data_IF_841365483352
#
_entry.id   IF_841365483352
#
_cell.length_a   1.000
_cell.length_b   1.000
_cell.length_c   1.000
_cell.angle_alpha   90.00
_cell.angle_beta   90.00
_cell.angle_gamma   90.00
#
_symmetry.space_group_name_H-M   'P 1'
#
loop_
_entity.id
_entity.type
_entity.pdbx_description
1 polymer ?
#
# COMPACT_ATOMS: atom_id res chain seq x y z
N UNK A 1 22.11 -7.17 -11.69
CA UNK A 1 22.30 -8.77 -11.20
C UNK A 1 20.86 -8.59 -10.20
N UNK A 2 20.18 -9.20 -10.76
CA UNK A 2 18.57 -9.15 -9.73
C UNK A 2 18.73 -10.32 -8.69
N UNK A 3 18.64 -9.54 -7.49
CA UNK A 3 18.62 -10.08 -6.37
C UNK A 3 17.74 -11.20 -6.24
N UNK A 4 17.82 -12.32 -5.46
CA UNK A 4 16.61 -13.31 -5.17
C UNK A 4 15.58 -12.81 -4.17
N UNK A 5 15.80 -11.77 -3.75
CA UNK A 5 14.58 -11.16 -3.37
C UNK A 5 13.39 -10.99 -3.76
N UNK A 6 14.02 -9.96 -5.23
CA UNK A 6 13.93 -8.99 -6.67
C UNK A 6 13.17 -9.70 -7.24
N UNK A 7 13.63 -11.11 -7.89
CA UNK A 7 12.58 -11.90 -8.68
C UNK A 7 11.89 -12.81 -7.80
N UNK A 8 11.94 -13.50 -6.23
CA UNK A 8 10.78 -13.70 -5.49
C UNK A 8 9.30 -12.58 -5.46
N UNK A 9 9.98 -11.51 -5.02
CA UNK A 9 9.35 -10.32 -4.86
C UNK A 9 8.43 -10.12 -6.74
N UNK A 10 8.11 -10.50 -7.04
CA UNK A 10 8.02 -10.14 -8.67
C UNK A 10 7.23 -11.14 -9.41
N UNK A 11 7.57 -12.58 -8.70
CA UNK A 11 6.81 -13.90 -8.90
C UNK A 11 5.94 -13.93 -8.20
N UNK A 12 5.62 -13.40 -6.65
CA UNK A 12 4.57 -13.37 -5.63
C UNK A 12 3.86 -12.56 -5.92
N UNK A 13 4.13 -11.09 -6.91
CA UNK A 13 2.98 -10.21 -7.07
C UNK A 13 2.19 -10.84 -8.02
N UNK A 14 2.95 -11.25 -8.87
CA UNK A 14 2.17 -11.82 -10.30
C UNK A 14 1.25 -12.83 -9.53
N UNK A 15 1.77 -13.62 -8.35
CA UNK A 15 0.82 -14.79 -8.49
C UNK A 15 -0.56 -14.08 -7.79
N UNK A 16 -0.06 -12.89 -6.79
CA UNK A 16 -1.38 -12.27 -5.74
C UNK A 16 -2.34 -11.67 -6.92
N UNK A 17 -1.73 -11.08 -8.32
CA UNK A 17 -2.55 -10.51 -9.20
C UNK A 17 -3.39 -11.56 -10.03
N UNK A 18 -2.61 -12.77 -10.04
CA UNK A 18 -3.16 -13.91 -11.05
C UNK A 18 -4.34 -14.47 -10.60
N UNK A 19 -4.20 -14.83 -9.23
CA UNK A 19 -4.89 -15.62 -8.16
C UNK A 19 -6.41 -14.83 -8.30
N UNK A 20 -7.15 -15.49 -8.09
CA UNK A 20 -8.75 -15.61 -8.46
C UNK A 20 -9.39 -16.20 -6.88
N UNK A 21 -8.34 -17.09 -5.95
CA UNK A 21 -8.82 -17.44 -4.74
C UNK A 21 -7.63 -17.53 -3.58
N UNK A 22 -8.16 -17.67 -2.56
CA UNK A 22 -6.86 -18.23 -1.32
C UNK A 22 -5.30 -18.47 -1.99
N UNK A 23 -4.54 -17.18 -1.74
CA UNK A 23 -3.41 -16.82 -1.81
C UNK A 23 -2.31 -18.15 -1.11
N UNK A 24 -1.73 -19.20 -1.15
CA UNK A 24 -0.72 -19.18 0.03
C UNK A 24 0.08 -19.53 -0.35
N UNK A 25 1.62 -19.90 0.63
CA UNK A 25 2.87 -20.26 0.33
C UNK A 25 2.91 -21.71 -0.28
N UNK A 26 2.26 -22.58 0.03
CA UNK A 26 2.11 -23.66 -0.59
C UNK A 26 1.30 -23.82 -1.82
N UNK A 27 0.27 -23.13 -2.52
CA UNK A 27 -0.27 -23.00 -3.63
C UNK A 27 0.75 -22.35 -4.84
N UNK A 28 1.60 -21.40 -4.19
CA UNK A 28 2.90 -20.73 -5.16
C UNK A 28 3.62 -22.26 -5.58
N UNK A 29 4.21 -22.53 -4.56
CA UNK A 29 5.12 -23.65 -4.25
C UNK A 29 5.06 -24.71 -5.31
N UNK A 30 3.58 -25.31 -5.43
CA UNK A 30 2.64 -26.62 -6.00
C UNK A 30 2.68 -25.35 -7.50
N UNK A 31 2.09 -24.23 -7.92
CA UNK A 31 2.08 -23.83 -9.42
C UNK A 31 3.28 -23.81 -10.00
N UNK A 32 4.35 -23.48 -9.22
CA UNK A 32 6.06 -23.36 -9.63
C UNK A 32 6.88 -24.78 -9.58
N UNK A 33 5.67 -25.86 -9.63
CA UNK A 33 6.66 -27.44 -9.67
C UNK A 33 7.51 -27.12 -8.44
N UNK A 34 7.46 -26.94 -7.79
CA UNK A 34 8.67 -26.57 -6.35
C UNK A 34 9.71 -26.36 -6.64
N UNK A 35 10.04 -25.13 -7.50
CA UNK A 35 11.12 -24.75 -7.99
C UNK A 35 11.21 -23.95 -7.30
N UNK A 36 10.67 -23.27 -5.93
CA UNK A 36 10.38 -22.51 -4.92
C UNK A 36 9.77 -23.02 -4.04
N UNK A 37 10.16 -23.34 -3.15
CA UNK A 37 9.70 -23.74 -1.84
C UNK A 37 8.83 -23.19 -1.06
N UNK A 38 7.90 -23.12 -0.34
CA UNK A 38 7.05 -22.99 0.32
C UNK A 38 7.58 -21.57 1.20
N UNK A 39 8.41 -22.84 2.21
CA UNK A 39 9.75 -22.34 3.71
C UNK A 39 10.21 -20.95 2.75
N UNK A 40 10.75 -21.11 1.49
CA UNK A 40 11.62 -20.05 1.11
C UNK A 40 10.52 -18.85 0.74
N UNK A 41 9.03 -18.77 0.13
CA UNK A 41 8.20 -17.91 0.08
C UNK A 41 7.58 -17.52 1.53
N UNK A 42 7.93 -18.29 2.80
CA UNK A 42 7.70 -18.02 4.22
C UNK A 42 8.62 -17.10 4.82
N UNK A 43 10.12 -17.32 4.22
CA UNK A 43 10.93 -16.35 4.96
C UNK A 43 11.05 -15.49 4.23
N UNK A 44 10.80 -15.19 3.28
CA UNK A 44 11.10 -13.87 2.59
C UNK A 44 9.89 -12.88 3.07
N UNK A 45 8.46 -13.26 2.67
CA UNK A 45 7.66 -12.38 3.80
C UNK A 45 7.92 -12.03 5.31
N UNK A 46 8.72 -13.03 6.00
CA UNK A 46 8.71 -12.86 7.31
C UNK A 46 10.00 -11.76 7.20
N UNK A 47 10.69 -11.18 6.19
CA UNK A 47 11.75 -10.28 6.07
C UNK A 47 10.93 -8.94 6.71
N UNK A 48 11.55 -7.67 6.78
CA UNK A 48 11.52 -6.53 7.18
C UNK A 48 10.18 -6.25 5.99
N UNK A 49 9.07 -5.34 6.67
CA UNK A 49 8.22 -4.41 5.76
C UNK A 49 8.53 -3.79 4.77
N UNK A 50 7.89 -4.30 3.65
CA UNK A 50 8.58 -3.21 2.84
C UNK A 50 7.52 -1.68 3.32
N UNK A 51 8.66 -0.49 2.43
CA UNK A 51 7.68 1.01 3.06
C UNK A 51 8.30 1.38 1.54
N UNK A 52 7.23 2.88 1.81
CA UNK A 52 7.42 3.67 0.36
C UNK A 52 8.40 3.98 -0.43
N UNK A 53 9.67 4.12 0.59
CA UNK A 53 11.28 3.77 -0.42
C UNK A 53 11.52 3.07 -0.93
N UNK A 54 11.46 1.95 -0.59
CA UNK A 54 10.99 0.45 -0.96
C UNK A 54 10.76 0.49 -2.88
N UNK A 55 9.32 0.86 -2.58
CA UNK A 55 8.56 1.05 -3.91
C UNK A 55 8.89 2.12 -4.53
N UNK A 56 10.08 3.38 -4.19
CA UNK A 56 10.38 4.24 -5.14
C UNK A 56 11.79 3.71 -5.87
N UNK A 57 12.24 2.80 -5.08
CA UNK A 57 13.44 2.69 -5.73
C UNK A 57 12.94 1.14 -6.86
N UNK A 58 11.35 0.64 -6.70
CA UNK A 58 11.38 0.04 -7.97
C UNK A 58 10.61 0.31 -9.17
N UNK A 59 9.86 1.52 -8.64
CA UNK A 59 9.22 2.53 -9.57
C UNK A 59 10.48 3.82 -10.21
N UNK A 60 11.15 3.99 -9.69
CA UNK A 60 12.01 5.56 -10.03
C UNK A 60 12.84 5.44 -11.43
N UNK A 61 13.19 3.90 -11.83
CA UNK A 61 13.78 3.82 -13.16
C UNK A 61 12.87 4.06 -14.50
N UNK A 62 11.41 3.67 -14.02
CA UNK A 62 10.03 3.82 -14.84
C UNK A 62 9.21 5.38 -15.08
N UNK A 63 9.24 5.85 -13.78
CA UNK A 63 9.18 7.12 -13.76
C UNK A 63 10.21 8.51 -14.65
N UNK A 64 11.54 8.00 -14.22
CA UNK A 64 12.46 8.90 -14.91
C UNK A 64 12.34 8.54 -16.39
N UNK A 65 11.50 7.87 -16.73
CA UNK A 65 11.90 7.76 -18.43
C UNK A 65 10.43 7.84 -18.73
N UNK A 66 9.20 8.18 -18.06
CA UNK A 66 8.27 8.94 -18.72
C UNK A 66 7.64 10.16 -18.39
N UNK A 67 8.23 10.25 -16.90
CA UNK A 67 8.14 12.14 -16.22
C UNK A 67 8.52 13.19 -17.31
N UNK A 68 7.40 14.21 -16.99
CA UNK A 68 6.86 14.78 -18.06
C UNK A 68 6.49 16.39 -17.37
N UNK A 69 6.31 17.72 -17.65
CA UNK A 69 6.29 19.00 -17.05
C UNK A 69 4.81 18.92 -16.82
N UNK A 70 3.81 18.70 -17.60
CA UNK A 70 2.56 17.93 -17.31
C UNK A 70 1.55 16.94 -16.83
N UNK A 71 2.97 15.98 -15.69
CA UNK A 71 2.41 15.19 -15.00
C UNK A 71 1.68 15.38 -14.10
N UNK A 72 0.63 14.69 -13.63
CA UNK A 72 -0.12 14.71 -12.30
C UNK A 72 0.34 13.64 -11.16
N UNK A 73 0.29 14.38 -9.81
CA UNK A 73 0.24 13.30 -8.61
C UNK A 73 -1.26 12.92 -8.29
N UNK A 74 -2.12 12.07 -8.06
CA UNK A 74 -3.71 11.89 -7.66
C UNK A 74 -2.57 11.14 -5.92
N UNK A 75 -3.65 11.85 -5.27
CA UNK A 75 -3.47 11.65 -3.76
C UNK A 75 -5.13 11.06 -3.48
N UNK A 76 -5.13 9.01 -2.94
CA UNK A 76 -6.61 8.92 -2.40
C UNK A 76 -6.07 8.02 -1.39
N UNK A 77 -7.08 7.59 -0.49
CA UNK A 77 -7.31 6.63 0.09
C UNK A 77 -8.34 5.35 0.25
N UNK A 78 -8.03 4.30 0.14
CA UNK A 78 -8.14 3.13 -0.03
C UNK A 78 -8.12 2.23 0.92
N UNK A 79 -9.69 1.44 1.04
CA UNK A 79 -9.48 -0.17 2.45
C UNK A 79 -9.27 -0.87 1.52
N UNK A 80 -8.56 -1.72 2.04
CA UNK A 80 -8.13 -3.65 1.64
C UNK A 80 -8.82 -4.18 2.84
N UNK A 81 -10.28 -4.70 2.43
CA UNK A 81 -11.40 -5.32 3.37
C UNK A 81 -10.31 -6.71 3.64
N UNK A 82 -10.66 -7.10 5.21
CA UNK A 82 -10.04 -8.08 5.42
C UNK A 82 -11.25 -8.75 6.94
N UNK A 83 -12.22 -8.75 6.38
CA UNK A 83 -13.32 -9.19 7.19
C UNK A 83 -12.97 -10.51 8.71
N UNK A 84 -12.38 -11.38 7.98
CA UNK A 84 -12.16 -12.63 8.59
C UNK A 84 -10.56 -12.27 9.31
N UNK A 85 -9.78 -11.55 9.13
CA UNK A 85 -8.35 -11.31 9.76
C UNK A 85 -8.69 -10.86 11.19
N UNK A 86 -7.75 -11.03 12.34
CA UNK A 86 -8.12 -10.57 13.42
C UNK A 86 -7.54 -8.97 13.64
N UNK A 87 -7.87 -8.93 14.54
CA UNK A 87 -7.77 -6.55 14.81
C UNK A 87 -6.63 -6.65 14.98
N UNK A 88 -5.36 -5.76 14.48
CA UNK A 88 -4.10 -5.43 15.08
C UNK A 88 -4.07 -3.90 14.78
N UNK A 89 -2.45 -3.28 14.60
CA UNK A 89 -2.44 -2.39 14.74
C UNK A 89 -2.65 -1.16 13.31
N UNK A 90 -2.83 -2.51 12.33
CA UNK A 90 -2.78 -2.36 10.49
C UNK A 90 -4.03 -2.82 9.89
N UNK A 91 -4.84 -3.62 10.77
CA UNK A 91 -5.97 -4.29 10.77
C UNK A 91 -6.84 -4.26 11.28
N UNK A 92 -7.93 -2.61 10.86
CA UNK A 92 -9.04 -2.09 11.82
C UNK A 92 -9.93 -1.87 11.29
N UNK A 93 -10.89 -1.06 12.07
CA UNK A 93 -12.12 -0.38 11.78
C UNK A 93 -12.37 0.77 10.99
N UNK A 94 -12.23 1.24 9.95
CA UNK A 94 -12.04 2.61 9.12
C UNK A 94 -13.94 2.48 8.35
N UNK A 95 -13.81 4.03 8.34
CA UNK A 95 -15.17 4.35 7.66
C UNK A 95 -15.43 4.58 6.28
N UNK A 96 -15.70 4.31 5.57
CA UNK A 96 -15.75 4.36 4.19
C UNK A 96 -16.98 5.14 3.70
N UNK A 97 -16.90 5.84 2.94
CA UNK A 97 -17.56 6.95 2.67
C UNK A 97 -18.56 6.45 1.37
N UNK A 98 -17.95 6.04 0.74
CA UNK A 98 -18.26 5.21 -0.47
C UNK A 98 -19.90 4.63 -0.36
N UNK A 99 -19.51 3.39 0.52
CA UNK A 99 -20.14 2.34 1.53
C UNK A 99 -20.97 3.06 2.55
N UNK A 100 -21.31 3.78 3.16
CA UNK A 100 -21.61 4.61 4.37
C UNK A 100 -21.43 3.74 5.42
N UNK A 101 -20.35 3.08 6.27
CA UNK A 101 -20.57 1.95 6.64
C UNK A 101 -19.00 1.91 7.05
N UNK A 102 -18.99 1.43 8.47
CA UNK A 102 -17.30 0.80 9.00
C UNK A 102 -16.89 -0.76 8.43
N UNK A 103 -15.83 -0.56 7.84
CA UNK A 103 -15.47 -1.74 7.21
C UNK A 103 -13.93 -2.61 8.05
N UNK A 104 -13.98 -3.71 8.09
CA UNK A 104 -12.75 -3.78 8.40
C UNK A 104 -11.46 -4.35 7.81
N UNK A 105 -10.76 -3.88 7.62
CA UNK A 105 -9.37 -3.91 6.67
C UNK A 105 -7.94 -2.82 6.99
N UNK A 106 -7.53 -3.13 6.21
CA UNK A 106 -6.01 -1.89 5.93
C UNK A 106 -6.56 -0.81 5.12
N UNK A 107 -6.81 0.34 5.76
CA UNK A 107 -6.67 1.63 4.94
C UNK A 107 -5.19 2.02 4.66
N UNK A 108 -5.18 2.66 3.76
CA UNK A 108 -3.83 3.02 3.27
C UNK A 108 -3.91 4.18 2.44
N UNK A 109 -2.92 5.17 2.08
CA UNK A 109 -2.94 6.64 1.10
C UNK A 109 -1.90 6.22 -0.14
N UNK A 110 -2.50 6.29 -1.25
CA UNK A 110 -1.34 6.39 -2.08
C UNK A 110 -1.24 7.18 -3.09
N UNK A 111 0.05 7.59 -3.16
CA UNK A 111 0.13 8.51 -4.27
C UNK A 111 0.47 8.21 -5.43
N UNK A 112 -0.82 8.47 -6.81
CA UNK A 112 -0.46 7.59 -7.84
C UNK A 112 0.10 8.85 -9.04
N UNK A 113 1.07 9.03 -9.67
CA UNK A 113 1.82 9.87 -10.75
C UNK A 113 0.97 9.15 -12.16
N UNK A 114 0.39 10.43 -12.75
CA UNK A 114 -0.25 9.91 -13.97
C UNK A 114 0.53 11.05 -14.85
N UNK A 115 1.26 10.52 -16.01
CA UNK A 115 1.30 11.29 -17.69
C UNK A 115 0.74 10.31 -19.17
N UNK A 116 -0.33 11.18 -18.97
CA UNK A 116 -0.67 10.33 -20.58
C UNK A 116 -1.27 9.59 -19.87
N UNK A 117 -1.81 8.57 -20.69
CA UNK A 117 -1.61 7.21 -20.64
C UNK A 117 -1.12 6.33 -19.33
N UNK A 118 0.06 6.31 -19.34
CA UNK A 118 0.72 5.81 -17.76
C UNK A 118 0.10 6.46 -16.52
N UNK A 119 0.00 5.42 -15.12
CA UNK A 119 -0.13 5.32 -13.96
C UNK A 119 0.72 4.44 -13.24
N UNK A 120 1.62 4.94 -12.37
CA UNK A 120 2.25 4.50 -11.54
C UNK A 120 2.68 4.87 -10.10
N UNK A 121 2.35 4.15 -9.11
CA UNK A 121 2.00 4.44 -7.48
C UNK A 121 3.77 4.45 -7.36
N UNK A 122 3.46 5.82 -6.84
CA UNK A 122 4.95 6.32 -6.06
C UNK A 122 5.08 6.65 -4.69
N UNK A 123 3.85 6.77 -4.32
CA UNK A 123 4.62 6.89 -2.82
C UNK A 123 3.40 5.60 -1.98
N UNK A 124 3.62 5.25 -0.87
CA UNK A 124 2.31 5.02 -0.35
C UNK A 124 2.41 4.96 1.13
N UNK A 125 1.43 5.25 1.92
CA UNK A 125 1.29 5.09 3.48
C UNK A 125 0.30 4.17 3.87
N UNK A 126 0.53 3.65 5.13
CA UNK A 126 -0.15 2.46 5.67
C UNK A 126 -0.84 3.30 7.16
N UNK A 127 -1.93 2.99 7.06
CA UNK A 127 -2.73 3.96 8.73
C UNK A 127 -2.61 2.47 9.39
N UNK A 128 -2.21 3.00 10.78
CA UNK A 128 -2.10 2.17 11.58
C UNK A 128 -2.87 3.12 13.02
N UNK A 129 -3.64 2.20 13.38
CA UNK A 129 -4.48 2.90 14.88
C UNK A 129 -3.40 2.32 16.20
N UNK A 130 -2.43 2.95 16.61
CA UNK A 130 -1.65 1.91 17.42
C UNK A 130 -2.17 2.73 19.04
N UNK A 131 -2.82 3.61 18.60
CA UNK A 131 -3.69 4.39 20.27
C UNK A 131 -5.07 3.74 20.57
N UNK A 132 -5.34 3.58 22.14
CA UNK A 132 -6.46 3.04 22.41
C UNK A 132 -7.37 4.67 22.98
N UNK A 133 -8.17 4.64 22.52
CA UNK A 133 -9.59 5.92 22.91
C UNK A 133 -10.45 5.28 23.84
N UNK A 134 -11.48 6.18 24.58
CA UNK A 134 -12.56 6.13 25.10
C UNK A 134 -13.44 6.53 24.19
N UNK A 135 -14.85 6.33 23.52
CA UNK A 135 -15.69 6.87 22.49
C UNK A 135 -15.91 7.82 23.91
N UNK A 136 -16.31 9.12 23.99
CA UNK A 136 -17.28 9.53 24.81
C UNK A 136 -18.87 9.70 24.50
N UNK A 137 -19.29 8.95 23.35
CA UNK A 137 -20.47 8.81 22.67
C UNK A 137 -21.10 7.36 23.12
N UNK A 138 -20.17 6.72 23.31
CA UNK A 138 -20.43 4.92 23.09
C UNK A 138 -19.68 4.54 24.19
N UNK A 139 -19.20 5.33 25.24
CA UNK A 139 -18.02 4.51 26.50
C UNK A 139 -17.38 2.89 26.24
N UNK A 140 -17.10 2.84 24.37
CA UNK A 140 -16.65 1.74 24.23
C UNK A 140 -15.32 2.21 23.67
N UNK A 141 -14.24 1.23 23.98
CA UNK A 141 -12.72 1.56 23.22
C UNK A 141 -12.70 1.58 22.07
N UNK A 142 -11.63 2.06 21.65
CA UNK A 142 -11.53 2.84 19.88
C UNK A 142 -10.14 2.98 20.16
N UNK A 143 -9.64 2.25 18.57
CA UNK A 143 -8.22 2.27 18.16
C UNK A 143 -8.06 3.56 17.22
N UNK A 144 -7.61 4.60 17.23
CA UNK A 144 -7.25 5.85 16.70
C UNK A 144 -5.72 5.85 16.24
N UNK A 145 -5.42 6.85 15.12
CA UNK A 145 -3.91 6.58 14.85
C UNK A 145 -3.21 7.77 15.09
N UNK A 146 -1.93 7.90 15.33
CA UNK A 146 -1.77 9.01 15.85
C UNK A 146 -1.15 10.16 14.94
N UNK A 147 -1.29 9.58 13.62
CA UNK A 147 -1.56 10.91 12.59
C UNK A 147 -2.42 11.12 11.31
N UNK A 148 -3.11 12.25 11.79
CA UNK A 148 -4.27 12.27 10.92
C UNK A 148 -4.29 11.84 9.16
N UNK A 149 -4.88 11.52 8.24
CA UNK A 149 -4.90 11.53 7.12
C UNK A 149 -4.27 12.90 6.22
N UNK A 150 -4.17 13.75 6.72
CA UNK A 150 -4.11 15.09 6.08
C UNK A 150 -2.25 15.22 6.14
N UNK A 151 -2.18 14.77 7.52
CA UNK A 151 -0.30 14.63 8.27
C UNK A 151 0.71 13.88 7.15
N UNK A 152 -0.31 12.51 6.91
CA UNK A 152 0.20 11.29 6.35
C UNK A 152 0.42 11.86 4.44
N UNK A 153 -0.48 12.95 3.91
CA UNK A 153 -0.53 13.10 2.57
C UNK A 153 0.38 14.13 2.39
N UNK A 154 0.88 15.29 3.31
CA UNK A 154 1.70 16.20 3.40
C UNK A 154 2.85 15.12 3.53
N UNK A 155 3.38 14.21 4.58
CA UNK A 155 4.27 13.81 4.38
C UNK A 155 4.50 12.87 2.41
N UNK A 156 3.64 12.32 2.22
CA UNK A 156 3.86 12.11 1.11
C UNK A 156 4.22 12.50 -0.80
N UNK A 157 3.42 14.02 -0.44
CA UNK A 157 3.64 15.05 -1.24
C UNK A 157 5.11 15.69 -1.18
N UNK A 158 5.56 15.66 0.43
CA UNK A 158 7.32 16.40 0.41
C UNK A 158 8.32 14.85 0.05
N UNK A 159 7.76 13.86 -0.01
CA UNK A 159 8.47 13.06 -0.57
C UNK A 159 8.88 12.79 -2.11
N UNK A 160 7.52 13.23 -2.46
CA UNK A 160 7.48 13.20 -3.84
C UNK A 160 8.21 14.26 -4.90
N UNK A 161 8.22 15.49 -3.64
CA UNK A 161 8.92 17.19 -4.08
C UNK A 161 10.25 16.18 -3.94
N UNK A 162 10.89 16.15 -2.66
CA UNK A 162 12.13 15.92 -2.39
C UNK A 162 13.14 14.36 -3.72
N UNK A 163 12.12 13.71 -4.09
CA UNK A 163 12.09 12.71 -4.88
C UNK A 163 12.17 13.66 -6.52
N UNK A 164 12.12 14.62 -6.58
CA UNK A 164 12.30 15.29 -7.84
C UNK A 164 11.39 14.83 -9.16
N UNK A 165 9.96 14.59 -8.58
CA UNK A 165 8.94 14.15 -9.16
C UNK A 165 8.50 15.44 -10.30
N UNK A 166 8.37 15.15 -11.91
CA UNK A 166 8.08 16.28 -12.74
C UNK A 166 6.93 16.13 -12.68
N UNK A 167 5.85 17.18 -11.69
CA UNK A 167 4.61 17.24 -11.61
C UNK A 167 3.89 18.60 -11.77
N UNK A 168 2.78 19.29 -12.29
CA UNK A 168 2.22 20.35 -12.27
C UNK A 168 0.96 20.84 -11.39
N UNK A 169 0.58 19.93 -10.89
CA UNK A 169 -0.94 19.47 -9.92
C UNK A 169 -1.14 18.00 -9.04
N UNK A 170 -1.88 18.77 -8.41
CA UNK A 170 -1.59 17.50 -7.25
C UNK A 170 -3.32 17.73 -7.05
N UNK A 171 -4.01 16.29 -6.97
CA UNK A 171 -5.38 15.91 -7.72
C UNK A 171 -5.65 15.07 -6.42
N UNK A 172 -6.66 15.05 -5.44
CA UNK A 172 -7.59 14.57 -4.09
C UNK A 172 -8.81 15.39 -3.83
N UNK A 173 -9.24 14.11 -3.22
CA UNK A 173 -10.68 14.75 -3.27
C UNK A 173 -10.61 15.31 -1.88
N UNK A 174 -12.12 15.91 -1.59
CA UNK A 174 -12.28 16.44 0.12
C UNK A 174 -12.48 15.34 1.24
N UNK A 175 -12.15 15.30 1.72
CA UNK A 175 -12.04 13.93 3.12
C UNK A 175 -12.51 14.75 4.62
#
# INVERSE_FOLDING_TARGET
MITVDEALLDLYTDYLISSFSYTTATGLSQLLDQSVSHDQITRFLAQRPRNSADLWHVVKPVVRRVERDEGVLIVDDSIEEKPYTDENDLISWHYDHSKDRLLKGINFLTALYQVGAVSLPVAFDLVTKTEIVIDKKTNKPRRKSTLTKNERYRAMLKACVHNQIKFRYVLNDAW
#
